data_IF_265562995984
#
_entry.id   IF_265562995984
#
_cell.length_a   1.000
_cell.length_b   1.000
_cell.length_c   1.000
_cell.angle_alpha   90.00
_cell.angle_beta   90.00
_cell.angle_gamma   90.00
#
_symmetry.space_group_name_H-M   'P 1'
#
loop_
_entity.id
_entity.type
_entity.pdbx_description
1 polymer ?
#
# COMPACT_ATOMS: atom_id res chain seq x y z
N UNK A 1 -11.71 1.32 -21.03
CA UNK A 1 -10.24 1.18 -20.69
C UNK A 1 -9.82 -0.45 -20.35
N UNK A 2 -9.36 -1.33 -20.92
CA UNK A 2 -8.47 -2.20 -20.59
C UNK A 2 -7.52 -2.07 -20.69
N UNK A 3 -6.78 -0.73 -21.04
CA UNK A 3 -5.51 -0.41 -20.75
C UNK A 3 -5.02 -0.07 -19.41
N UNK A 4 -5.59 0.04 -18.39
CA UNK A 4 -5.02 0.36 -17.04
C UNK A 4 -4.40 -0.92 -16.26
N UNK A 5 -4.80 -2.27 -16.54
CA UNK A 5 -5.12 -3.46 -15.66
C UNK A 5 -3.41 -3.88 -15.65
N UNK A 6 -3.08 -4.06 -14.69
CA UNK A 6 -1.88 -4.64 -14.58
C UNK A 6 -1.25 -5.66 -15.07
N UNK A 7 -0.19 -5.84 -15.88
CA UNK A 7 0.46 -6.83 -16.80
C UNK A 7 1.67 -7.83 -15.60
N UNK A 8 1.17 -9.31 -15.35
CA UNK A 8 1.68 -9.98 -14.70
C UNK A 8 3.43 -9.22 -14.44
N UNK A 9 3.78 -8.95 -16.32
CA UNK A 9 5.16 -8.32 -16.07
C UNK A 9 5.52 -7.08 -15.44
N UNK A 10 4.67 -6.29 -15.71
CA UNK A 10 4.92 -4.72 -14.75
C UNK A 10 4.94 -4.83 -13.47
N UNK A 11 3.99 -5.58 -12.76
CA UNK A 11 4.28 -6.20 -11.50
C UNK A 11 5.28 -6.58 -10.72
N UNK A 12 5.78 -7.46 -11.44
CA UNK A 12 6.94 -8.18 -11.46
C UNK A 12 8.24 -7.38 -11.29
N UNK A 13 8.53 -6.51 -12.45
CA UNK A 13 9.54 -5.57 -12.16
C UNK A 13 9.55 -4.48 -11.54
N UNK A 14 8.40 -3.94 -10.87
CA UNK A 14 7.94 -2.51 -10.33
C UNK A 14 8.36 -3.55 -8.60
N UNK A 15 8.08 -4.82 -8.23
CA UNK A 15 8.22 -5.41 -7.11
C UNK A 15 9.85 -5.87 -6.73
N UNK A 16 10.65 -6.44 -8.11
CA UNK A 16 11.98 -6.56 -8.33
C UNK A 16 12.54 -4.98 -8.31
N UNK A 17 12.46 -4.26 -8.49
CA UNK A 17 12.98 -2.78 -8.46
C UNK A 17 13.13 -2.38 -7.65
N UNK A 18 12.04 -2.37 -6.53
CA UNK A 18 11.89 -2.29 -5.04
C UNK A 18 13.01 -2.38 -4.26
N UNK A 19 12.96 -4.45 -4.18
CA UNK A 19 13.83 -5.04 -3.69
C UNK A 19 15.38 -4.42 -4.19
N UNK A 20 15.49 -4.35 -5.01
CA UNK A 20 16.65 -3.74 -5.66
C UNK A 20 17.23 -2.38 -5.13
N UNK A 21 16.42 -1.48 -4.78
CA UNK A 21 16.61 -0.13 -4.36
C UNK A 21 16.58 -0.45 -2.72
N UNK A 22 16.13 -1.81 -1.91
CA UNK A 22 16.16 -1.85 -0.65
C UNK A 22 14.88 -0.94 0.16
N UNK A 23 14.19 -1.01 -0.41
CA UNK A 23 12.59 -0.78 -0.14
C UNK A 23 12.10 -1.39 1.15
N UNK A 24 11.93 -0.93 2.17
CA UNK A 24 11.51 -1.84 3.09
C UNK A 24 10.05 -2.36 2.81
N UNK A 25 9.54 -1.47 2.34
CA UNK A 25 7.73 -1.57 2.57
C UNK A 25 7.22 -1.12 1.23
N UNK A 26 6.71 -2.18 0.37
CA UNK A 26 5.77 -1.51 -0.92
C UNK A 26 4.29 -1.91 -0.87
N UNK A 27 3.58 -0.73 -0.94
CA UNK A 27 2.07 -1.41 -0.94
C UNK A 27 1.08 -1.05 -2.34
N UNK A 28 0.86 -1.84 -2.79
CA UNK A 28 -0.04 -2.11 -4.21
C UNK A 28 -1.62 -2.02 -4.00
N UNK A 29 -1.94 -0.91 -4.85
CA UNK A 29 -3.58 -1.04 -5.13
C UNK A 29 -3.87 -1.97 -5.87
N UNK A 30 -4.45 -3.07 -5.79
CA UNK A 30 -4.78 -4.59 -6.47
C UNK A 30 -6.07 -4.31 -6.88
N UNK A 31 -7.03 -4.32 -5.99
CA UNK A 31 -8.52 -4.03 -5.85
C UNK A 31 -9.10 -2.71 -4.94
N UNK A 32 -9.77 -1.65 -5.36
CA UNK A 32 -10.21 -1.33 -4.07
C UNK A 32 -11.83 -1.29 -4.61
N UNK A 33 -12.59 -0.66 -2.92
CA UNK A 33 -14.07 -0.80 -2.86
C UNK A 33 -14.62 -0.57 -3.35
N UNK A 34 -14.03 0.48 -4.42
CA UNK A 34 -15.12 1.14 -5.65
C UNK A 34 -15.28 0.47 -6.95
N UNK A 35 -14.18 -0.48 -6.58
CA UNK A 35 -14.68 -1.26 -8.24
C UNK A 35 -15.54 -2.67 -7.99
N UNK A 36 -16.09 -2.49 -6.92
CA UNK A 36 -17.58 -3.49 -6.75
C UNK A 36 -18.45 -2.75 -7.72
N UNK A 37 -18.24 -1.87 -8.23
CA UNK A 37 -19.42 -0.96 -8.65
C UNK A 37 -19.27 -0.83 -10.01
N UNK A 38 -18.40 -1.67 -10.35
CA UNK A 38 -17.67 -2.02 -11.89
C UNK A 38 -18.79 -3.31 -12.63
N UNK A 39 -18.99 -3.67 -13.90
CA UNK A 39 -19.80 -4.35 -14.54
C UNK A 39 -19.34 -6.11 -14.02
N UNK A 40 -20.33 -6.90 -14.24
CA UNK A 40 -19.83 -8.07 -13.05
C UNK A 40 -19.16 -9.02 -13.90
N UNK A 41 -18.85 -8.51 -15.10
CA UNK A 41 -17.77 -9.45 -15.88
C UNK A 41 -16.64 -8.70 -15.13
N UNK A 42 -16.31 -7.86 -15.75
CA UNK A 42 -15.06 -6.55 -15.18
C UNK A 42 -14.79 -7.46 -13.50
N UNK A 43 -15.03 -7.51 -12.72
CA UNK A 43 -15.03 -7.60 -11.43
C UNK A 43 -14.84 -9.14 -11.27
N UNK A 44 -15.32 -10.19 -11.96
CA UNK A 44 -15.09 -11.60 -12.36
C UNK A 44 -13.59 -11.97 -12.89
N UNK A 45 -13.70 -10.56 -14.00
CA UNK A 45 -11.99 -10.92 -14.88
C UNK A 45 -10.93 -10.39 -13.65
N UNK A 46 -11.20 -9.58 -12.62
CA UNK A 46 -10.37 -8.82 -11.96
C UNK A 46 -10.01 -9.76 -10.57
N UNK A 47 -10.94 -10.45 -10.24
CA UNK A 47 -10.75 -11.07 -9.04
C UNK A 47 -10.03 -12.48 -9.54
N UNK A 48 -10.51 -13.11 -10.77
CA UNK A 48 -10.01 -14.55 -11.20
C UNK A 48 -8.44 -13.82 -11.88
N UNK A 49 -7.84 -12.67 -12.31
CA UNK A 49 -6.62 -12.31 -12.44
C UNK A 49 -5.80 -12.28 -11.31
N UNK A 50 -6.21 -11.50 -10.00
CA UNK A 50 -5.89 -11.41 -8.69
C UNK A 50 -5.16 -13.09 -8.43
N UNK A 51 -6.06 -14.25 -7.89
CA UNK A 51 -6.05 -15.16 -8.04
C UNK A 51 -5.08 -15.97 -8.12
N UNK A 52 -4.85 -15.59 -10.11
CA UNK A 52 -3.86 -16.08 -10.96
C UNK A 52 -2.46 -15.83 -10.81
N UNK A 53 -2.54 -14.06 -10.58
CA UNK A 53 -0.84 -13.14 -10.27
C UNK A 53 -0.33 -14.08 -9.14
N UNK A 54 -1.11 -14.05 -7.85
CA UNK A 54 -0.73 -14.41 -6.27
C UNK A 54 -0.10 -16.02 -6.55
N UNK A 55 -0.83 -16.90 -7.23
CA UNK A 55 -0.79 -18.57 -7.03
C UNK A 55 0.69 -18.22 -8.28
N UNK A 56 0.87 -17.29 -9.31
CA UNK A 56 2.06 -17.56 -10.02
C UNK A 56 3.55 -17.16 -9.55
N UNK A 57 2.88 -15.84 -8.42
CA UNK A 57 4.34 -15.21 -8.27
C UNK A 57 4.93 -15.67 -6.77
N UNK A 58 4.02 -16.43 -5.91
CA UNK A 58 4.07 -16.48 -4.61
C UNK A 58 5.58 -16.85 -4.34
N UNK A 59 6.08 -18.04 -5.31
CA UNK A 59 7.27 -18.76 -5.32
C UNK A 59 8.44 -17.49 -5.41
N UNK A 60 8.37 -16.91 -6.43
CA UNK A 60 9.44 -15.78 -7.13
C UNK A 60 9.88 -15.03 -5.78
N UNK A 61 7.96 -14.00 -5.31
CA UNK A 61 8.39 -13.24 -3.83
C UNK A 61 9.26 -14.55 -2.84
N UNK A 62 8.63 -15.52 -2.43
CA UNK A 62 9.51 -16.43 -1.57
C UNK A 62 10.89 -15.99 -2.03
N UNK A 63 11.39 -16.37 -3.10
CA UNK A 63 12.91 -16.58 -3.45
C UNK A 63 13.40 -14.98 -3.50
N UNK A 64 12.91 -14.14 -3.32
CA UNK A 64 13.24 -12.43 -3.15
C UNK A 64 12.99 -12.12 -1.78
N UNK A 65 12.83 -12.72 -1.04
CA UNK A 65 12.62 -12.59 0.66
C UNK A 65 11.50 -11.83 0.82
N UNK A 66 10.46 -11.10 0.01
CA UNK A 66 9.51 -10.46 0.07
C UNK A 66 8.61 -11.58 0.67
N UNK A 67 7.98 -10.33 2.19
CA UNK A 67 6.89 -10.99 2.74
C UNK A 67 5.28 -10.51 2.56
N UNK A 68 4.75 -11.14 1.80
CA UNK A 68 3.26 -10.75 1.61
C UNK A 68 2.34 -10.54 2.71
N UNK A 69 1.82 -9.53 2.95
CA UNK A 69 0.38 -8.62 3.75
C UNK A 69 -0.79 -8.19 3.42
N UNK A 70 -1.78 -8.90 3.42
CA UNK A 70 -3.10 -8.61 2.93
C UNK A 70 -3.55 -7.36 3.68
N UNK A 71 -3.84 -6.52 3.08
CA UNK A 71 -4.45 -5.03 3.44
C UNK A 71 -5.90 -4.62 2.87
N UNK A 72 -6.85 -4.86 3.48
CA UNK A 72 -8.50 -4.64 3.35
C UNK A 72 -9.38 -5.59 3.95
N UNK A 73 -10.50 -5.81 3.42
CA UNK A 73 -12.10 -6.18 4.02
C UNK A 73 -12.16 -7.33 3.62
N UNK A 74 -13.08 -8.15 4.72
CA UNK A 74 -13.59 -9.73 3.81
C UNK A 74 -14.89 -9.20 3.19
N UNK A 75 -15.63 -8.25 3.51
CA UNK A 75 -16.97 -8.80 3.14
C UNK A 75 -17.07 -8.52 1.51
N UNK A 76 -17.14 -9.44 1.05
CA UNK A 76 -17.43 -9.83 -0.72
C UNK A 76 -16.59 -10.02 -1.23
N UNK A 77 -15.38 -10.06 -0.57
CA UNK A 77 -14.55 -10.45 -1.40
C UNK A 77 -14.57 -12.31 -1.42
N UNK A 78 -14.00 -12.54 -2.77
CA UNK A 78 -14.22 -13.74 -2.72
C UNK A 78 -13.00 -15.09 -2.20
N UNK A 79 -13.69 -16.26 -1.60
CA UNK A 79 -13.63 -16.72 -0.71
C UNK A 79 -12.26 -17.67 -1.64
N UNK A 80 -12.36 -17.81 -2.86
CA UNK A 80 -10.93 -18.26 -3.64
C UNK A 80 -9.55 -17.59 -3.27
N UNK A 81 -10.35 -16.10 -4.02
CA UNK A 81 -9.18 -14.97 -3.71
C UNK A 81 -8.45 -14.18 -2.20
N UNK A 82 -9.55 -14.79 -1.12
CA UNK A 82 -8.79 -14.69 -0.16
C UNK A 82 -7.88 -15.91 0.29
N UNK A 83 -8.42 -17.06 -0.20
CA UNK A 83 -7.84 -18.61 0.28
C UNK A 83 -6.42 -18.56 -0.25
N UNK A 84 -6.13 -17.85 -1.13
CA UNK A 84 -4.63 -17.58 -2.24
C UNK A 84 -3.97 -16.74 -1.62
N UNK A 85 -4.58 -15.52 -1.15
CA UNK A 85 -3.70 -14.44 -0.49
C UNK A 85 -3.14 -14.85 0.90
N UNK A 86 -4.20 -15.59 1.71
CA UNK A 86 -3.91 -16.63 2.77
C UNK A 86 -2.77 -17.50 2.70
N UNK A 87 -2.96 -18.12 1.50
CA UNK A 87 -1.94 -18.66 0.79
C UNK A 87 -0.46 -18.66 0.98
N UNK A 88 -0.48 -17.52 0.01
CA UNK A 88 0.97 -16.52 -0.01
C UNK A 88 1.37 -15.81 1.16
N UNK A 89 0.47 -15.24 2.54
CA UNK A 89 0.91 -14.85 3.86
C UNK A 89 2.15 -16.08 4.25
N UNK A 90 0.93 -17.11 4.54
CA UNK A 90 1.89 -18.12 5.06
C UNK A 90 2.98 -18.07 4.29
N UNK A 91 3.47 -18.83 3.01
CA UNK A 91 3.91 -18.86 2.36
C UNK A 91 5.35 -18.30 2.74
N UNK A 92 5.06 -17.12 2.34
CA UNK A 92 6.38 -15.89 2.46
C UNK A 92 6.80 -15.43 4.48
N UNK A 93 5.77 -15.60 5.18
CA UNK A 93 5.76 -15.06 6.39
C UNK A 93 7.33 -15.12 7.35
N UNK A 94 7.89 -15.59 6.85
CA UNK A 94 9.58 -16.00 7.22
C UNK A 94 10.31 -14.53 6.70
N UNK A 95 9.60 -14.25 5.32
CA UNK A 95 10.68 -13.25 4.32
C UNK A 95 10.60 -11.95 5.34
N UNK A 96 12.17 -11.32 5.14
CA UNK A 96 12.27 -10.04 5.67
C UNK A 96 12.90 -8.78 5.11
N UNK A 97 13.26 -9.10 3.82
CA UNK A 97 13.68 -8.49 2.91
C UNK A 97 12.95 -7.18 2.88
N UNK A 98 11.21 -7.27 2.03
CA UNK A 98 10.59 -6.33 1.94
C UNK A 98 9.08 -6.68 2.53
N UNK A 99 8.20 -5.94 2.88
CA UNK A 99 6.77 -6.19 2.98
C UNK A 99 5.96 -5.49 1.94
N UNK A 100 5.31 -6.81 1.17
CA UNK A 100 4.47 -6.31 0.06
C UNK A 100 3.09 -6.68 0.64
N UNK A 101 2.46 -5.02 0.68
CA UNK A 101 1.14 -5.07 1.22
C UNK A 101 0.61 -4.63 -0.06
N UNK A 102 -0.25 -5.90 -0.10
CA UNK A 102 -1.78 -5.93 -1.38
C UNK A 102 -3.08 -5.49 -0.62
N UNK A 103 -2.98 -4.12 -1.11
CA UNK A 103 -4.06 -3.72 -0.79
C UNK A 103 -5.17 -3.94 -1.98
N UNK A 104 -6.17 -5.08 -1.22
CA UNK A 104 -7.52 -5.85 -1.87
C UNK A 104 -8.44 -5.98 -1.21
N UNK A 105 -9.34 -5.38 -1.92
CA UNK A 105 -10.81 -4.80 -1.52
C UNK A 105 -10.76 -3.60 -0.08
N UNK A 106 -9.71 -2.86 -0.90
CA UNK A 106 -9.59 -1.72 0.24
C UNK A 106 -9.96 -0.59 -0.53
N UNK A 107 -10.36 0.39 0.97
CA UNK A 107 -10.89 1.69 1.16
C UNK A 107 -10.55 2.65 2.24
N UNK A 108 -9.55 3.30 2.16
CA UNK A 108 -9.14 4.20 3.48
C UNK A 108 -10.45 4.90 4.21
N UNK A 109 -11.37 5.33 3.73
CA UNK A 109 -12.92 5.62 4.01
C UNK A 109 -13.46 4.59 4.93
N UNK A 110 -13.37 3.52 4.42
CA UNK A 110 -14.08 2.34 4.66
C UNK A 110 -13.11 1.85 5.88
N UNK A 111 -11.59 1.90 5.91
CA UNK A 111 -11.08 1.26 6.89
C UNK A 111 -10.99 2.39 7.88
N UNK A 112 -11.30 3.61 7.88
CA UNK A 112 -11.19 4.54 9.38
C UNK A 112 -12.47 4.19 9.65
N UNK A 113 -13.40 4.36 8.75
CA UNK A 113 -15.03 3.58 9.45
C UNK A 113 -15.02 2.12 10.06
N UNK A 114 -14.22 1.71 9.94
CA UNK A 114 -14.47 0.16 10.28
C UNK A 114 -13.06 -0.29 11.67
N UNK A 115 -12.18 0.85 12.14
CA UNK A 115 -11.65 1.38 12.91
C UNK A 115 -12.72 2.11 14.08
N UNK A 116 -13.37 3.15 13.52
CA UNK A 116 -13.87 3.66 14.66
C UNK A 116 -15.06 2.23 15.10
N UNK A 117 -15.57 1.90 14.25
CA UNK A 117 -16.73 0.90 14.80
C UNK A 117 -15.96 -0.01 15.62
N UNK A 118 -14.77 -0.44 15.72
CA UNK A 118 -13.88 -1.26 17.05
C UNK A 118 -14.01 -1.09 17.98
N UNK A 119 -13.54 1.02 17.49
CA UNK A 119 -13.08 1.33 18.77
C UNK A 119 -14.37 1.56 19.68
N UNK A 120 -15.64 1.92 19.30
CA UNK A 120 -16.82 2.10 19.82
C UNK A 120 -17.60 0.95 20.44
N UNK A 121 -17.00 -0.20 19.99
CA UNK A 121 -17.49 -1.69 20.22
C UNK A 121 -16.23 -2.07 21.61
N UNK A 122 -15.12 -0.97 21.47
CA UNK A 122 -14.53 -1.42 22.93
C UNK A 122 -15.22 -0.62 23.79
N UNK A 123 -14.86 1.35 23.57
CA UNK A 123 -15.18 1.93 24.42
C UNK A 123 -17.17 1.14 25.17
N UNK A 124 -18.32 0.81 24.37
CA UNK A 124 -19.36 0.04 24.77
C UNK A 124 -18.92 -1.78 25.93
N UNK A 125 -18.33 -1.63 25.34
CA UNK A 125 -17.43 -3.30 26.24
C UNK A 125 -16.81 -3.03 27.70
N UNK A 126 -16.52 -1.50 27.90
CA UNK A 126 -15.70 -1.41 28.95
C UNK A 126 -13.97 -1.49 28.99
N UNK A 127 -13.86 -1.55 28.15
CA UNK A 127 -12.28 -2.12 27.90
C UNK A 127 -11.46 -1.05 27.35
N UNK A 128 -11.93 0.42 26.87
CA UNK A 128 -11.22 1.36 26.45
C UNK A 128 -12.40 2.64 27.36
N UNK A 129 -11.76 3.61 27.44
CA UNK A 129 -12.27 4.71 27.85
C UNK A 129 -12.21 5.45 26.58
N UNK A 130 -13.28 6.48 26.32
CA UNK A 130 -13.79 8.17 25.03
C UNK A 130 -12.37 8.59 25.22
N UNK A 131 -11.99 9.08 26.21
CA UNK A 131 -11.22 10.03 26.89
C UNK A 131 -9.80 9.39 26.35
N UNK A 132 -9.47 8.17 26.35
CA UNK A 132 -7.84 7.43 25.95
C UNK A 132 -7.99 7.27 24.64
N UNK A 133 -8.50 7.52 23.90
CA UNK A 133 -8.78 7.44 22.34
C UNK A 133 -7.72 8.43 21.55
N UNK A 134 -7.08 8.40 21.17
CA UNK A 134 -6.03 8.93 20.47
C UNK A 134 -5.40 8.29 19.12
N UNK A 135 -4.22 8.70 18.13
CA UNK A 135 -4.21 8.36 16.83
C UNK A 135 -3.45 7.04 16.52
N UNK A 136 -2.71 6.89 18.02
CA UNK A 136 -2.02 5.53 18.14
C UNK A 136 -3.52 4.40 18.34
N UNK A 137 -4.69 4.84 19.21
CA UNK A 137 -5.87 3.88 19.07
C UNK A 137 -6.00 3.94 17.70
N UNK A 138 -6.32 4.77 17.12
CA UNK A 138 -6.64 4.66 15.86
C UNK A 138 -6.22 3.69 14.83
N UNK A 139 -4.29 3.47 15.33
CA UNK A 139 -3.74 2.86 13.80
C UNK A 139 -3.62 1.43 14.32
N UNK A 140 -4.12 1.06 15.26
CA UNK A 140 -3.76 -0.42 16.44
C UNK A 140 -4.84 -0.67 15.68
N UNK A 141 -5.94 -0.04 15.29
CA UNK A 141 -7.59 -0.87 14.57
C UNK A 141 -7.25 -0.45 13.21
N UNK A 142 -6.72 -0.31 12.08
CA UNK A 142 -6.23 -0.23 10.97
C UNK A 142 -6.03 -1.70 10.30
N UNK A 143 -6.42 -1.80 9.33
CA UNK A 143 -6.15 -3.22 8.65
C UNK A 143 -4.63 -3.79 8.99
N UNK A 144 -3.95 -3.26 8.88
CA UNK A 144 -2.46 -3.25 8.95
C UNK A 144 -2.09 -2.32 10.25
N UNK A 145 -2.01 -2.76 11.18
CA UNK A 145 -1.47 -1.75 12.34
C UNK A 145 -0.20 -1.51 12.52
N UNK A 146 0.78 -2.45 11.81
CA UNK A 146 1.87 -2.28 11.87
C UNK A 146 2.55 -1.64 10.18
N UNK A 147 2.16 -1.62 9.09
CA UNK A 147 2.15 -0.47 8.48
C UNK A 147 2.83 0.44 8.78
N UNK A 148 4.03 0.63 7.89
CA UNK A 148 4.46 2.09 8.15
C UNK A 148 3.67 3.85 7.21
N UNK A 149 4.28 4.43 8.13
CA UNK A 149 3.45 5.67 7.20
C UNK A 149 4.16 6.09 5.80
N UNK A 150 3.37 6.12 4.65
CA UNK A 150 4.15 6.08 3.25
C UNK A 150 4.84 7.50 3.18
N UNK A 151 5.80 7.28 2.96
CA UNK A 151 6.67 8.34 2.60
C UNK A 151 6.57 8.56 1.12
N UNK A 152 6.43 8.24 -0.26
CA UNK A 152 6.39 8.31 -1.26
C UNK A 152 4.92 7.49 -1.96
N UNK A 153 3.90 7.87 -2.23
CA UNK A 153 2.84 7.93 -3.14
C UNK A 153 3.06 8.01 -4.64
N UNK A 154 3.07 6.98 -5.37
CA UNK A 154 2.71 7.16 -6.83
C UNK A 154 1.58 6.69 -7.37
N UNK A 155 1.57 7.24 -8.16
CA UNK A 155 0.11 7.36 -9.11
C UNK A 155 0.08 7.30 -10.40
N UNK A 156 0.23 6.19 -11.13
CA UNK A 156 0.45 6.37 -12.68
C UNK A 156 -1.35 6.59 -13.61
N UNK A 157 -0.89 6.66 -14.64
CA UNK A 157 -1.92 6.69 -15.65
C UNK A 157 -2.27 8.39 -15.86
N UNK A 158 -1.53 9.15 -15.50
CA UNK A 158 -2.06 10.63 -15.52
C UNK A 158 -3.21 11.55 -14.78
N UNK A 159 -3.06 10.66 -13.87
CA UNK A 159 -4.23 11.15 -12.59
C UNK A 159 -3.94 11.72 -11.56
N UNK A 160 -4.18 13.01 -11.29
CA UNK A 160 -3.41 13.39 -10.01
C UNK A 160 -4.57 13.27 -8.81
N UNK A 161 -4.69 12.39 -8.04
CA UNK A 161 -5.50 12.17 -7.20
C UNK A 161 -5.11 10.81 -6.12
N UNK A 162 -5.32 10.82 -4.89
CA UNK A 162 -4.91 9.42 -4.52
C UNK A 162 -5.56 8.25 -4.45
N UNK A 163 -7.02 8.65 -4.81
CA UNK A 163 -8.49 7.61 -4.68
C UNK A 163 -8.83 7.18 -3.91
N UNK A 164 -8.46 7.58 -2.41
CA UNK A 164 -8.53 6.71 -1.30
C UNK A 164 -8.16 5.79 -1.08
N UNK A 165 -6.88 6.19 -1.58
CA UNK A 165 -5.63 4.99 -0.94
C UNK A 165 -4.67 5.33 0.19
N UNK A 166 -4.53 4.23 1.53
CA UNK A 166 -3.84 4.44 2.12
C UNK A 166 -4.17 6.47 2.69
N UNK A 167 -5.26 6.47 3.00
CA UNK A 167 -5.62 7.99 3.41
C UNK A 167 -4.84 8.33 4.70
N UNK A 168 -5.03 7.47 5.74
CA UNK A 168 -4.34 7.63 6.97
C UNK A 168 -2.55 7.29 6.98
N UNK A 169 -2.17 6.62 6.09
CA UNK A 169 -0.70 6.28 6.20
C UNK A 169 0.44 7.69 5.30
N UNK A 170 -1.00 7.90 4.20
CA UNK A 170 -0.27 8.80 3.06
C UNK A 170 -0.13 10.29 3.78
N UNK A 171 -0.99 10.67 5.39
CA UNK A 171 -0.94 11.87 5.18
C UNK A 171 -0.31 13.22 5.00
N UNK A 172 1.11 12.50 5.42
CA UNK A 172 2.34 13.46 5.02
C UNK A 172 3.00 12.83 3.65
N UNK A 173 2.57 11.51 3.23
CA UNK A 173 3.70 11.35 1.89
C UNK A 173 3.54 12.02 0.87
N UNK A 174 4.96 12.24 0.09
CA UNK A 174 5.09 12.61 -0.71
C UNK A 174 4.69 12.11 -1.92
N UNK A 175 4.08 12.94 -3.12
CA UNK A 175 3.25 12.63 -4.29
C UNK A 175 3.83 12.99 -5.73
N UNK A 176 3.87 11.58 -6.10
CA UNK A 176 4.76 11.64 -7.51
C UNK A 176 3.45 10.76 -8.76
N UNK A 177 3.53 11.90 -9.70
CA UNK A 177 2.39 11.54 -10.55
C UNK A 177 3.09 11.15 -12.23
N UNK A 178 2.93 10.22 -12.50
CA UNK A 178 3.45 9.62 -14.05
C UNK A 178 2.31 9.61 -14.65
N UNK A 179 2.39 10.11 -16.17
CA UNK A 179 1.33 9.92 -17.06
C UNK A 179 1.37 8.59 -17.69
N UNK A 180 2.63 7.84 -17.31
CA UNK A 180 2.64 6.40 -17.99
C UNK A 180 1.52 5.60 -17.48
N UNK A 181 0.89 4.99 -18.00
CA UNK A 181 -0.38 3.91 -17.75
C UNK A 181 0.81 2.79 -17.05
N UNK A 182 0.03 2.18 -15.78
CA UNK A 182 0.26 0.85 -15.24
C UNK A 182 1.38 -0.34 -15.84
N UNK A 183 0.89 -0.61 -17.05
CA UNK A 183 1.57 -1.70 -17.96
C UNK A 183 3.14 -1.48 -18.55
N UNK A 184 2.77 -0.03 -18.29
CA UNK A 184 4.30 0.55 -18.72
C UNK A 184 5.35 1.22 -17.85
N UNK A 185 4.60 1.15 -16.77
CA UNK A 185 5.62 1.36 -15.46
C UNK A 185 6.10 0.66 -14.97
N UNK A 186 7.77 0.39 -15.14
CA UNK A 186 8.65 -0.39 -14.84
C UNK A 186 9.66 -0.21 -13.70
N UNK A 187 10.63 -0.67 -13.30
CA UNK A 187 11.41 -0.67 -12.00
C UNK A 187 12.35 0.63 -12.62
N UNK A 188 12.43 1.30 -14.10
CA UNK A 188 13.29 1.90 -14.11
C UNK A 188 12.65 3.59 -14.10
N UNK A 189 11.32 3.06 -14.16
CA UNK A 189 10.41 4.55 -13.86
C UNK A 189 10.24 4.60 -12.11
N UNK A 190 10.35 3.62 -11.28
CA UNK A 190 9.93 3.53 -9.93
C UNK A 190 11.56 4.26 -9.34
N UNK A 191 12.61 3.81 -9.87
CA UNK A 191 13.64 4.39 -9.79
C UNK A 191 13.40 5.79 -9.73
N UNK A 192 13.33 6.40 -11.01
CA UNK A 192 13.19 7.63 -11.19
C UNK A 192 11.98 8.78 -9.96
N UNK A 193 11.31 7.89 -9.84
CA UNK A 193 10.39 8.16 -8.99
C UNK A 193 11.00 8.67 -7.55
N UNK A 194 11.70 7.52 -7.02
CA UNK A 194 12.90 7.94 -6.00
C UNK A 194 13.89 8.42 -5.81
N UNK A 195 14.72 8.67 -7.01
CA UNK A 195 15.43 9.28 -7.23
C UNK A 195 14.78 10.85 -7.19
N UNK A 196 13.33 11.23 -7.71
CA UNK A 196 12.71 12.88 -7.57
C UNK A 196 12.16 12.81 -6.14
N UNK A 197 12.19 11.82 -5.44
CA UNK A 197 11.65 11.78 -3.85
C UNK A 197 12.56 12.18 -3.41
N UNK A 198 14.20 11.62 -3.32
CA UNK A 198 15.51 11.79 -2.94
C UNK A 198 15.86 13.18 -2.81
N UNK A 199 15.42 14.04 -4.22
CA UNK A 199 16.17 15.30 -4.36
C UNK A 199 14.92 16.70 -3.52
N UNK A 200 14.16 16.10 -2.42
CA UNK A 200 13.15 16.84 -2.19
C UNK A 200 13.46 16.60 -0.57
N UNK A 201 13.24 18.02 -0.38
CA UNK A 201 13.13 18.80 1.89
C UNK A 201 12.00 18.35 1.95
N UNK A 202 11.86 17.34 3.27
CA UNK A 202 10.75 17.21 3.90
C UNK A 202 10.73 18.23 5.70
N UNK A 203 9.98 18.79 5.03
CA UNK A 203 9.80 19.78 6.24
C UNK A 203 8.74 19.31 7.51
N UNK A 204 7.80 18.68 7.35
CA UNK A 204 7.11 18.19 8.30
C UNK A 204 5.99 19.14 9.25
N UNK A 205 5.78 20.39 8.56
CA UNK A 205 5.23 21.52 9.46
C UNK A 205 6.40 22.04 9.79
N UNK A 206 7.60 21.99 10.22
CA UNK A 206 8.97 23.12 10.64
C UNK A 206 8.91 24.00 9.66
N UNK A 207 9.52 25.33 10.33
CA UNK A 207 9.28 26.38 9.52
C UNK A 207 11.10 26.19 9.19
N UNK A 208 11.85 26.27 8.77
CA UNK A 208 12.92 26.70 8.38
C UNK A 208 13.49 28.18 8.54
N UNK A 209 13.62 28.41 10.21
CA UNK A 209 14.45 29.42 10.30
C UNK A 209 15.48 29.64 9.46
N UNK A 210 16.03 30.80 8.93
CA UNK A 210 17.48 30.62 8.14
C UNK A 210 18.41 31.46 9.38
N UNK A 211 19.19 30.07 9.94
CA UNK A 211 20.07 30.44 10.70
C UNK A 211 21.31 29.49 10.31
N UNK A 212 22.40 29.95 9.53
CA UNK A 212 23.49 29.50 9.77
C UNK A 212 24.10 27.75 9.67
N UNK A 213 23.99 27.57 8.48
CA UNK A 213 25.74 26.83 8.20
C UNK A 213 25.62 25.04 8.32
N UNK A 214 24.84 24.68 8.93
CA UNK A 214 24.82 23.02 9.04
C UNK A 214 24.23 22.55 8.49
N UNK A 215 24.50 21.29 7.76
CA UNK A 215 23.45 20.80 6.91
C UNK A 215 23.25 19.07 7.95
N UNK A 216 21.93 18.95 8.11
CA UNK A 216 21.41 18.05 8.66
C UNK A 216 22.28 16.64 8.47
N UNK A 217 22.58 15.96 9.35
CA UNK A 217 23.12 14.45 8.89
C UNK A 217 22.58 13.64 8.19
N UNK A 218 22.74 13.05 7.24
CA UNK A 218 22.32 12.48 5.98
C UNK A 218 21.57 10.69 6.72
N UNK A 219 21.66 10.32 8.00
CA UNK A 219 21.57 9.29 8.29
C UNK A 219 19.98 8.82 8.69
N UNK A 220 19.22 9.01 7.86
CA UNK A 220 17.54 8.50 7.78
C UNK A 220 16.94 8.19 6.38
N UNK A 221 17.91 7.98 5.65
CA UNK A 221 17.04 6.78 4.51
C UNK A 221 16.80 6.14 4.70
N UNK A 222 15.31 5.12 4.78
CA UNK A 222 14.84 3.94 5.67
C UNK A 222 13.68 3.87 4.82
#
# INVERSE_FOLDING_TARGET
DLHSFPTRRSSDLVVAGAVELGVRELSVYAFSTENWRRSPAEVRFLMGFTRTVLRAQTDDLLEWGVRVNWVGRTPRLWKSVLSEVRRSERITAGNETMVLNMCLNYGGRAEIADAARAIAGEVAAGRLKASAITEATIRRHLYSPTMRDVDLLIRTGGEQRTSNFLIWEAAYAELYFSALPWPEFDRVQLWRAVEAYAGRERRFGGAVDAVDGQLPDRKSVV
#
